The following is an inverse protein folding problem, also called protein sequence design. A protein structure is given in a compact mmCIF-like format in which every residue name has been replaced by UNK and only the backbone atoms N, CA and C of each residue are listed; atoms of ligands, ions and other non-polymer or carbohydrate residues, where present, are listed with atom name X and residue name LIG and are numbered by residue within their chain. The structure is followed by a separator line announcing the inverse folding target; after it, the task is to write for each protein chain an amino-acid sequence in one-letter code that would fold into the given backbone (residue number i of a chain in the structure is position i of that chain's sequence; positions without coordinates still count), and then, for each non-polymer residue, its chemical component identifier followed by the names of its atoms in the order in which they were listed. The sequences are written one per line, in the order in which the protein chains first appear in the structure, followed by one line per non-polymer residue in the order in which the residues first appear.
data_IF_101587198110
#
_entry.id   IF_101587198110
#
_cell.length_a   1.000
_cell.length_b   1.000
_cell.length_c   1.000
_cell.angle_alpha   90.00
_cell.angle_beta   90.00
_cell.angle_gamma   90.00
#
_symmetry.space_group_name_H-M   'P 1'
#
loop_
_entity.id
_entity.type
_entity.pdbx_description
1 polymer ?
#
# COMPACT_ATOMS: atom_id res chain seq x y z
N UNK A 1 -5.39 -0.68 4.72
CA UNK A 1 -6.86 -0.70 4.13
C UNK A 1 -6.53 -1.35 2.64
N UNK A 2 -6.86 -2.61 2.41
CA UNK A 2 -6.99 -3.49 1.21
C UNK A 2 -7.81 -2.67 0.28
N UNK A 3 -8.05 -1.70 -0.69
CA UNK A 3 -8.45 -1.09 -1.67
C UNK A 3 -8.98 -1.88 -2.93
N UNK A 4 -7.96 -2.64 -3.63
CA UNK A 4 -8.33 -3.29 -4.53
C UNK A 4 -7.38 -4.97 -4.78
N UNK A 5 -7.99 -5.68 -5.38
CA UNK A 5 -7.55 -7.02 -5.59
C UNK A 5 -8.04 -7.44 -6.69
N UNK A 6 -7.18 -7.49 -8.01
CA UNK A 6 -7.08 -7.56 -9.70
C UNK A 6 -6.22 -8.45 -10.57
N UNK A 7 -6.47 -9.58 -11.22
CA UNK A 7 -5.52 -10.44 -11.77
C UNK A 7 -5.99 -11.73 -12.11
N UNK A 8 -5.49 -12.62 -12.38
CA UNK A 8 -5.37 -14.09 -12.54
C UNK A 8 -4.88 -14.31 -11.57
N UNK A 9 -4.98 -15.65 -10.91
CA UNK A 9 -5.01 -16.41 -9.69
C UNK A 9 -3.23 -16.38 -9.39
N UNK A 10 -2.66 -16.11 -10.54
CA UNK A 10 -0.90 -16.23 -10.59
C UNK A 10 -0.14 -14.94 -10.82
N UNK A 11 -1.27 -13.74 -11.15
CA UNK A 11 -0.91 -12.71 -11.19
C UNK A 11 -1.82 -11.89 -10.49
N UNK A 12 -2.03 -11.69 -8.83
CA UNK A 12 -2.99 -10.90 -8.40
C UNK A 12 -1.86 -9.90 -8.01
N UNK A 13 -2.92 -8.44 -8.45
CA UNK A 13 -1.99 -7.20 -7.91
C UNK A 13 -3.05 -6.72 -6.84
N UNK A 14 -2.60 -6.38 -5.60
CA UNK A 14 -3.13 -5.69 -4.61
C UNK A 14 -2.90 -4.63 -4.02
N UNK A 15 -3.81 -3.55 -4.27
CA UNK A 15 -3.86 -2.07 -3.59
C UNK A 15 -3.94 -1.92 -2.62
N UNK A 16 -2.98 -1.84 -1.39
CA UNK A 16 -3.36 -1.23 -0.20
C UNK A 16 -3.10 0.19 0.16
N UNK A 17 -4.09 1.06 1.17
CA UNK A 17 -3.99 2.00 1.25
C UNK A 17 -3.21 2.43 2.47
N UNK A 18 -2.62 3.38 3.53
CA UNK A 18 -2.62 3.71 4.49
C UNK A 18 -3.37 4.86 5.00
N UNK A 19 -3.93 5.29 5.67
CA UNK A 19 -4.85 6.12 6.32
C UNK A 19 -4.33 6.67 7.89
N UNK A 20 -4.12 8.06 7.97
CA UNK A 20 -4.48 8.87 9.31
C UNK A 20 -5.24 9.60 9.16
N UNK A 21 -5.87 9.49 10.12
CA UNK A 21 -7.34 9.88 10.32
C UNK A 21 -8.25 9.79 8.57
N UNK A 22 -8.63 10.65 8.27
CA UNK A 22 -9.61 10.51 6.86
C UNK A 22 -8.65 10.90 5.95
N UNK A 23 -7.11 10.95 5.79
CA UNK A 23 -6.58 11.24 5.09
C UNK A 23 -5.41 9.97 4.23
N UNK A 24 -6.01 9.62 3.16
CA UNK A 24 -4.51 8.97 2.53
C UNK A 24 -3.28 9.46 2.31
N UNK A 25 -2.56 8.66 3.36
CA UNK A 25 -1.15 9.45 3.63
C UNK A 25 -0.05 8.49 2.51
N UNK A 26 -0.49 7.30 2.14
CA UNK A 26 0.60 6.27 1.77
C UNK A 26 -0.72 5.22 0.66
N UNK A 27 -0.15 5.03 -0.50
CA UNK A 27 -0.48 3.97 -1.44
C UNK A 27 0.35 2.87 -1.89
N UNK A 28 0.44 1.55 -1.40
CA UNK A 28 1.38 0.17 -2.14
C UNK A 28 0.32 -0.35 -2.98
N UNK A 29 1.37 -0.76 -3.96
CA UNK A 29 0.83 -1.61 -5.05
C UNK A 29 1.83 -2.65 -5.13
N UNK A 30 1.44 -4.01 -4.49
CA UNK A 30 2.34 -5.77 -4.84
C UNK A 30 1.69 -6.37 -5.33
N UNK A 31 2.02 -7.37 -5.71
CA UNK A 31 1.94 -8.85 -5.70
C UNK A 31 1.59 -10.04 -4.59
N UNK A 32 1.81 -9.52 -3.56
CA UNK A 32 0.66 -9.74 -2.06
C UNK A 32 0.51 -8.88 -1.42
N UNK A 33 -0.38 -9.06 -0.74
CA UNK A 33 -0.99 -8.16 0.87
C UNK A 33 0.45 -7.49 1.23
N UNK A 34 1.06 -8.65 1.45
CA UNK A 34 2.02 -8.05 2.43
C UNK A 34 2.82 -6.80 1.60
N UNK A 35 3.31 -7.11 0.29
CA UNK A 35 4.22 -6.49 -0.57
C UNK A 35 3.47 -4.88 -0.53
N UNK A 36 2.29 -4.92 -0.96
CA UNK A 36 1.61 -4.00 -1.08
C UNK A 36 1.24 -3.22 0.43
N UNK A 37 1.50 -3.82 1.38
CA UNK A 37 1.71 -2.90 2.60
C UNK A 37 2.68 -2.00 2.98
N UNK A 38 3.76 -3.14 2.60
CA UNK A 38 5.06 -2.64 2.77
C UNK A 38 5.54 -1.03 1.95
N UNK A 39 5.09 -1.11 0.75
CA UNK A 39 4.74 -0.43 -0.36
C UNK A 39 4.05 0.97 0.26
N UNK A 40 3.45 1.06 0.71
CA UNK A 40 2.13 1.79 1.79
C UNK A 40 2.69 2.53 2.45
N UNK A 41 2.77 1.41 3.31
CA UNK A 41 3.98 2.24 4.74
C UNK A 41 5.37 2.91 4.09
N UNK A 42 5.84 2.59 3.41
CA UNK A 42 7.26 3.19 3.39
C UNK A 42 6.76 4.92 2.45
N UNK A 43 5.55 4.73 1.80
CA UNK A 43 5.08 5.85 1.15
C UNK A 43 4.84 6.94 2.14
N UNK A 44 3.97 6.47 3.27
CA UNK A 44 4.00 7.55 4.42
C UNK A 44 4.38 8.08 5.38
N UNK A 45 5.82 6.74 5.72
CA UNK A 45 6.96 7.18 6.24
C UNK A 45 7.64 8.28 5.33
N UNK A 46 7.52 8.48 4.33
CA UNK A 46 8.53 9.29 3.90
C UNK A 46 7.95 10.92 3.36
N UNK A 47 6.17 10.52 3.71
CA UNK A 47 5.54 11.66 3.72
C UNK A 47 5.42 12.33 5.22
N UNK A 48 5.49 11.64 6.09
CA UNK A 48 5.69 11.56 7.45
C UNK A 48 7.29 12.29 7.83
N UNK A 49 8.06 12.52 6.91
CA UNK A 49 9.43 12.87 6.62
C UNK A 49 10.60 12.18 7.53
N UNK A 50 10.38 10.64 7.78
CA UNK A 50 11.23 9.61 7.62
C UNK A 50 11.83 9.29 6.79
N UNK A 51 13.45 9.00 6.94
CA UNK A 51 13.89 8.09 5.83
C UNK A 51 13.40 6.95 5.76
N UNK A 52 13.61 5.92 4.84
CA UNK A 52 12.61 4.72 4.92
C UNK A 52 13.32 3.56 4.42
#
# INVERSE_FOLDING_TARGET
MLVKQTGPDHNKAFVVNVCLNSNVIGTGTGRSKKEAEQMAAKEALVLMGYEA
#
